data_IF_674098674372
#
_entry.id   IF_674098674372
#
_cell.length_a   1.000
_cell.length_b   1.000
_cell.length_c   1.000
_cell.angle_alpha   90.00
_cell.angle_beta   90.00
_cell.angle_gamma   90.00
#
_symmetry.space_group_name_H-M   'P 1'
#
loop_
_entity.id
_entity.type
_entity.pdbx_description
1 polymer ?
#
# COMPACT_ATOMS: atom_id res chain seq x y z
N UNK A 1 -42.34 -29.90 -47.01
CA UNK A 1 -41.15 -29.22 -46.62
C UNK A 1 -41.89 -27.44 -45.72
N UNK A 2 -41.38 -28.10 -44.31
CA UNK A 2 -41.19 -26.46 -43.20
C UNK A 2 -41.03 -27.35 -42.04
N UNK A 3 -39.77 -27.40 -41.61
CA UNK A 3 -39.79 -27.46 -40.53
C UNK A 3 -37.88 -27.52 -40.21
N UNK A 4 -37.10 -26.54 -40.18
CA UNK A 4 -35.59 -26.57 -39.74
C UNK A 4 -35.25 -24.98 -39.76
N UNK A 5 -36.38 -23.90 -38.75
CA UNK A 5 -35.28 -23.18 -38.54
C UNK A 5 -35.54 -22.65 -37.30
N UNK A 6 -35.10 -22.83 -36.40
CA UNK A 6 -35.54 -21.72 -34.49
C UNK A 6 -34.94 -23.18 -33.32
N UNK A 7 -33.37 -23.18 -33.87
CA UNK A 7 -32.46 -23.58 -32.85
C UNK A 7 -30.93 -22.90 -32.62
N UNK A 8 -31.11 -21.80 -33.20
CA UNK A 8 -29.53 -20.70 -33.01
C UNK A 8 -29.49 -19.40 -32.27
N UNK A 9 -30.77 -18.90 -31.79
CA UNK A 9 -30.72 -18.16 -30.80
C UNK A 9 -30.64 -17.87 -29.10
N UNK A 10 -30.22 -19.20 -28.86
CA UNK A 10 -30.41 -19.82 -27.18
C UNK A 10 -28.81 -19.88 -26.57
N UNK A 11 -27.86 -20.02 -27.54
CA UNK A 11 -26.51 -20.06 -27.12
C UNK A 11 -25.23 -18.94 -26.59
N UNK A 12 -26.00 -17.34 -27.79
CA UNK A 12 -25.07 -16.29 -27.45
C UNK A 12 -25.15 -15.78 -26.35
N UNK A 13 -26.53 -16.08 -25.86
CA UNK A 13 -27.08 -15.11 -24.57
C UNK A 13 -26.05 -15.58 -23.38
N UNK A 14 -26.02 -16.84 -22.66
CA UNK A 14 -25.16 -17.62 -22.00
C UNK A 14 -23.80 -17.32 -21.71
N UNK A 15 -23.24 -16.98 -23.09
CA UNK A 15 -21.27 -16.39 -22.96
C UNK A 15 -21.36 -14.87 -23.00
N UNK A 16 -22.13 -14.07 -23.34
CA UNK A 16 -22.43 -12.92 -22.54
C UNK A 16 -22.49 -12.63 -21.51
N UNK A 17 -23.48 -13.50 -20.49
CA UNK A 17 -23.18 -13.02 -19.32
C UNK A 17 -22.02 -13.95 -18.50
N UNK A 18 -21.52 -15.10 -18.58
CA UNK A 18 -20.50 -15.72 -18.58
C UNK A 18 -19.17 -14.70 -18.07
N UNK A 19 -19.23 -13.94 -19.88
CA UNK A 19 -17.89 -13.05 -19.64
C UNK A 19 -17.77 -11.76 -18.95
N UNK A 20 -19.19 -10.95 -18.47
CA UNK A 20 -19.64 -9.76 -17.49
C UNK A 20 -19.47 -10.41 -16.47
N UNK A 21 -19.06 -11.66 -15.80
CA UNK A 21 -19.25 -12.22 -14.34
C UNK A 21 -17.80 -12.38 -14.13
N UNK A 22 -16.64 -12.60 -15.11
CA UNK A 22 -15.74 -12.78 -14.99
C UNK A 22 -14.87 -11.73 -14.88
N UNK A 23 -15.19 -10.68 -15.74
CA UNK A 23 -14.51 -9.30 -15.67
C UNK A 23 -14.56 -8.39 -14.58
N UNK A 24 -15.60 -9.11 -13.16
CA UNK A 24 -16.32 -8.13 -11.92
C UNK A 24 -15.05 -7.51 -11.04
N UNK A 25 -14.04 -9.00 -10.82
CA UNK A 25 -13.40 -8.58 -10.06
C UNK A 25 -11.52 -8.64 -10.64
N UNK A 26 -11.57 -7.91 -11.85
CA UNK A 26 -10.19 -7.96 -12.61
C UNK A 26 -9.73 -6.40 -12.24
N UNK A 27 -8.84 -5.85 -12.22
CA UNK A 27 -8.05 -4.51 -12.45
C UNK A 27 -7.82 -4.69 -13.67
N UNK A 28 -7.77 -3.18 -14.26
CA UNK A 28 -7.43 -2.93 -15.31
C UNK A 28 -5.97 -1.82 -15.44
N UNK A 29 -5.51 -1.71 -16.25
CA UNK A 29 -4.36 -0.87 -16.19
C UNK A 29 -5.01 0.59 -16.60
N UNK A 30 -4.15 1.51 -15.48
CA UNK A 30 -4.72 3.16 -15.20
C UNK A 30 -3.47 4.18 -15.55
N UNK A 31 -2.15 3.41 -15.48
CA UNK A 31 -1.23 3.87 -15.65
C UNK A 31 0.04 2.81 -16.02
N UNK A 32 0.72 3.14 -17.24
CA UNK A 32 1.68 2.33 -17.75
C UNK A 32 3.45 2.35 -17.25
N UNK A 33 4.21 2.30 -16.67
CA UNK A 33 5.03 2.41 -16.44
C UNK A 33 5.78 1.42 -16.02
N UNK A 34 7.24 0.78 -16.06
CA UNK A 34 7.83 0.13 -15.50
C UNK A 34 8.65 0.16 -14.31
N UNK A 35 7.92 0.47 -13.15
CA UNK A 35 8.71 0.83 -11.85
C UNK A 35 9.42 -0.89 -11.74
N UNK A 36 10.64 -0.68 -10.90
CA UNK A 36 11.01 -2.08 -10.49
C UNK A 36 10.30 -2.84 -9.09
N UNK A 37 9.98 -1.60 -8.22
CA UNK A 37 9.50 -1.68 -7.13
C UNK A 37 8.19 -0.69 -7.12
N UNK A 38 7.12 -1.03 -7.89
CA UNK A 38 6.26 0.10 -7.32
C UNK A 38 5.38 -0.41 -5.95
N UNK A 39 5.47 0.59 -4.79
CA UNK A 39 4.79 0.25 -3.60
C UNK A 39 4.42 1.99 -2.95
N UNK A 40 4.34 1.75 -1.47
CA UNK A 40 3.45 2.40 -0.81
C UNK A 40 2.69 3.64 -1.05
N UNK A 41 1.87 2.86 -2.16
CA UNK A 41 0.61 3.28 -2.32
C UNK A 41 -0.48 4.10 -1.43
N UNK A 42 -0.77 5.68 -1.65
CA UNK A 42 -2.02 6.26 -0.65
C UNK A 42 -2.53 7.63 -1.48
N UNK A 43 -3.66 7.78 -1.39
CA UNK A 43 -3.88 8.73 -1.83
C UNK A 43 -4.17 9.94 -1.17
N UNK A 44 -3.82 11.21 -1.75
CA UNK A 44 -4.14 12.67 -1.03
C UNK A 44 -5.19 13.09 -1.51
N UNK A 45 -6.62 13.06 -0.82
CA UNK A 45 -7.60 13.25 -1.00
C UNK A 45 -7.82 15.00 -0.98
N UNK A 46 -6.61 15.73 -0.53
CA UNK A 46 -6.72 17.14 -0.63
C UNK A 46 -6.60 17.73 -2.02
N UNK A 47 -5.92 16.65 -3.08
CA UNK A 47 -4.70 17.50 -3.67
C UNK A 47 -5.88 16.50 -5.09
N UNK A 48 -6.21 15.01 -4.90
CA UNK A 48 -6.75 14.11 -5.63
C UNK A 48 -5.88 13.46 -6.49
N UNK A 49 -4.51 12.87 -6.13
CA UNK A 49 -3.91 12.69 -6.43
C UNK A 49 -3.20 11.14 -5.53
N UNK A 50 -2.72 10.26 -6.41
CA UNK A 50 -2.39 8.57 -5.67
C UNK A 50 -0.45 9.30 -5.55
N UNK A 51 -0.58 9.66 -4.34
CA UNK A 51 1.45 9.12 -3.84
C UNK A 51 1.77 7.91 -4.42
N UNK A 52 2.52 7.44 -4.63
CA UNK A 52 3.45 6.12 -5.24
C UNK A 52 4.88 6.26 -5.25
N UNK A 53 5.50 5.24 -4.88
CA UNK A 53 7.11 4.98 -4.69
C UNK A 53 7.97 3.84 -5.59
N UNK A 54 8.75 4.34 -6.66
CA UNK A 54 9.27 3.43 -6.92
C UNK A 54 10.96 2.81 -6.07
N UNK A 55 11.21 2.11 -4.91
CA UNK A 55 11.46 1.76 -4.21
C UNK A 55 13.27 1.35 -4.62
N UNK A 56 13.53 0.55 -5.23
CA UNK A 56 14.87 0.44 -6.47
C UNK A 56 14.94 1.42 -7.48
N UNK A 57 13.65 1.86 -7.66
CA UNK A 57 14.26 3.18 -8.82
C UNK A 57 14.70 4.53 -8.18
N UNK A 58 14.30 4.62 -6.66
CA UNK A 58 14.75 5.60 -5.70
C UNK A 58 13.75 7.28 -6.70
N UNK A 59 12.15 6.66 -6.43
CA UNK A 59 11.96 7.79 -6.98
C UNK A 59 10.28 7.65 -6.05
N UNK A 60 9.62 9.12 -5.93
CA UNK A 60 8.76 9.29 -5.31
C UNK A 60 7.48 9.63 -6.64
N UNK A 61 6.58 9.30 -6.97
CA UNK A 61 5.27 9.57 -7.93
C UNK A 61 4.23 10.07 -7.38
N UNK A 62 3.63 10.84 -7.92
CA UNK A 62 2.78 11.97 -7.65
C UNK A 62 1.74 11.49 -8.68
N UNK A 63 0.72 10.91 -9.12
CA UNK A 63 -0.05 10.93 -10.72
C UNK A 63 -1.34 11.13 -10.26
N UNK A 64 -2.06 11.89 -10.76
CA UNK A 64 -3.48 12.76 -11.16
C UNK A 64 -4.03 12.06 -12.80
N UNK A 65 -5.06 11.12 -11.85
CA UNK A 65 -5.70 10.51 -12.45
C UNK A 65 -6.56 11.09 -13.76
N UNK A 66 -7.14 12.51 -13.39
CA UNK A 66 -7.73 13.36 -14.27
C UNK A 66 -7.31 13.88 -15.33
N UNK A 67 -6.14 13.56 -15.05
CA UNK A 67 -4.91 14.40 -16.05
C UNK A 67 -4.12 13.48 -16.40
N UNK A 68 -4.19 12.39 -16.45
CA UNK A 68 -3.63 11.02 -16.58
C UNK A 68 -1.79 11.32 -16.74
N UNK A 69 -1.28 12.29 -15.66
CA UNK A 69 0.03 12.89 -14.84
C UNK A 69 0.72 11.67 -13.70
N UNK A 70 1.45 11.75 -14.41
CA UNK A 70 2.50 10.99 -13.38
C UNK A 70 3.54 11.93 -13.42
N UNK A 71 3.78 12.51 -12.44
CA UNK A 71 4.93 13.65 -11.61
C UNK A 71 5.94 12.76 -11.03
N UNK A 72 7.51 12.89 -11.06
CA UNK A 72 8.56 11.78 -10.49
C UNK A 72 9.21 13.01 -9.97
N UNK A 73 9.92 12.97 -8.80
CA UNK A 73 10.29 13.40 -7.35
C UNK A 73 11.61 12.31 -7.64
N UNK A 74 12.90 12.94 -7.86
CA UNK A 74 13.97 11.75 -7.45
C UNK A 74 14.86 11.99 -5.79
N UNK A 75 15.23 10.79 -5.46
CA UNK A 75 14.90 10.44 -4.34
C UNK A 75 16.64 10.19 -4.23
N UNK A 76 17.79 10.48 -3.14
CA UNK A 76 19.08 10.12 -3.41
C UNK A 76 19.15 8.95 -2.70
N UNK A 77 18.23 8.04 -2.42
CA UNK A 77 18.41 6.61 -2.28
C UNK A 77 17.00 6.16 -2.04
N UNK A 78 16.89 4.83 -1.74
CA UNK A 78 15.58 3.70 -1.57
C UNK A 78 15.14 4.72 -0.54
N UNK A 79 13.38 4.75 -1.31
CA UNK A 79 12.53 5.63 -0.26
C UNK A 79 11.37 4.53 -0.23
N UNK A 80 10.99 3.82 1.04
CA UNK A 80 10.53 2.71 1.54
C UNK A 80 9.06 3.29 1.86
N UNK A 81 8.49 4.20 2.25
CA UNK A 81 7.23 4.90 2.12
C UNK A 81 7.26 6.30 2.11
N UNK A 82 5.61 6.88 1.98
CA UNK A 82 5.43 8.10 1.47
C UNK A 82 4.12 8.43 2.11
N UNK A 83 3.82 9.21 2.95
CA UNK A 83 2.59 9.87 3.51
C UNK A 83 2.24 11.42 3.00
N UNK A 84 1.23 11.95 2.90
CA UNK A 84 1.31 13.52 2.79
C UNK A 84 1.07 13.87 4.34
N UNK A 85 0.92 15.49 3.81
CA UNK A 85 1.73 16.19 5.20
C UNK A 85 0.20 17.15 5.42
N UNK A 86 -0.53 17.71 6.53
CA UNK A 86 -1.23 18.81 6.50
C UNK A 86 -0.72 19.80 5.92
N UNK A 87 0.27 19.92 5.82
CA UNK A 87 0.96 21.39 5.43
C UNK A 87 1.50 21.07 3.99
N UNK A 88 0.40 22.08 2.76
CA UNK A 88 0.19 21.93 1.44
C UNK A 88 1.47 22.23 1.18
N UNK A 89 1.86 20.95 -0.20
CA UNK A 89 3.00 20.71 -1.00
C UNK A 89 3.73 20.08 -0.36
N UNK A 90 4.01 19.44 0.85
CA UNK A 90 4.67 18.59 1.85
C UNK A 90 4.02 17.58 1.94
N UNK A 91 5.09 16.19 1.39
CA UNK A 91 5.16 15.07 2.24
C UNK A 91 5.89 14.16 2.76
N UNK A 92 6.24 13.51 3.90
CA UNK A 92 6.81 13.01 5.14
C UNK A 92 7.50 11.44 4.07
N UNK A 93 8.70 11.05 4.08
CA UNK A 93 9.05 10.28 3.21
C UNK A 93 9.61 9.49 4.15
N UNK A 94 10.43 8.00 3.97
CA UNK A 94 11.32 6.95 4.88
C UNK A 94 12.25 7.00 3.93
N UNK A 95 13.58 7.20 4.19
CA UNK A 95 14.60 7.27 3.16
C UNK A 95 15.65 5.54 3.87
N UNK A 96 16.42 5.71 3.27
CA UNK A 96 17.36 4.17 3.84
C UNK A 96 17.84 4.79 5.35
N UNK A 97 18.13 6.18 6.01
CA UNK A 97 19.38 6.55 6.73
C UNK A 97 18.21 7.77 7.46
N UNK A 98 16.84 7.55 7.33
CA UNK A 98 15.92 8.46 8.31
C UNK A 98 14.37 8.94 7.60
N UNK A 99 13.63 9.48 8.28
CA UNK A 99 12.77 10.15 7.78
C UNK A 99 12.72 11.93 7.51
N UNK A 100 12.42 12.01 6.39
CA UNK A 100 12.30 13.85 6.08
C UNK A 100 11.29 13.97 5.27
N UNK A 101 11.21 15.59 5.59
CA UNK A 101 9.91 16.13 4.50
C UNK A 101 10.08 16.20 3.31
N UNK A 102 9.64 16.20 2.15
CA UNK A 102 9.67 16.64 0.81
C UNK A 102 8.59 17.82 0.30
N UNK A 103 9.36 18.91 -0.28
CA UNK A 103 8.36 20.04 -0.66
C UNK A 103 7.79 19.17 -1.93
N UNK A 104 7.23 18.85 -2.47
CA UNK A 104 6.35 18.11 -3.49
C UNK A 104 6.80 18.95 -4.56
N UNK A 105 6.37 20.35 -4.57
CA UNK A 105 6.49 21.39 -5.75
C UNK A 105 7.80 21.62 -6.45
N UNK A 106 8.94 22.08 -5.11
CA UNK A 106 10.46 22.37 -5.10
C UNK A 106 11.25 20.92 -5.43
N UNK A 107 10.37 19.81 -4.70
CA UNK A 107 11.47 19.11 -4.82
C UNK A 107 12.85 18.51 -3.74
N UNK A 108 12.53 19.84 -2.65
CA UNK A 108 13.88 19.94 -1.60
C UNK A 108 13.46 19.19 -0.70
N UNK A 109 14.22 18.56 -0.02
CA UNK A 109 13.91 17.39 0.75
C UNK A 109 14.73 17.86 2.29
N UNK A 110 14.28 17.68 3.26
CA UNK A 110 14.56 18.46 4.79
C UNK A 110 14.58 17.40 5.67
N UNK A 111 15.79 16.88 6.48
CA UNK A 111 16.17 15.39 7.54
C UNK A 111 14.85 16.11 8.58
N UNK A 112 13.94 15.07 9.19
CA UNK A 112 13.14 14.94 10.35
C UNK A 112 13.37 14.71 11.39
N UNK A 113 14.23 13.51 11.23
CA UNK A 113 14.47 12.50 11.96
C UNK A 113 15.31 11.16 11.42
N UNK A 114 16.35 11.22 12.78
CA UNK A 114 17.84 10.63 11.37
C UNK A 114 17.50 8.66 12.16
N UNK A 115 16.26 8.43 12.43
CA UNK A 115 16.34 7.05 13.15
C UNK A 115 16.69 6.36 12.25
N UNK A 116 17.27 4.85 12.80
CA UNK A 116 18.05 3.58 12.35
C UNK A 116 19.31 3.99 11.33
N UNK A 117 19.56 5.71 11.14
CA UNK A 117 20.63 6.32 10.25
C UNK A 117 21.98 5.23 10.54
N UNK A 118 22.39 4.65 11.50
CA UNK A 118 23.45 4.10 12.06
C UNK A 118 23.25 2.56 12.02
N UNK A 119 22.31 1.94 11.39
CA UNK A 119 21.93 0.76 10.94
C UNK A 119 22.24 0.41 9.35
N UNK A 120 23.26 0.30 9.01
CA UNK A 120 23.35 0.11 7.46
C UNK A 120 22.79 -1.26 7.14
N UNK A 121 21.91 -2.42 7.92
CA UNK A 121 22.27 -3.24 7.20
C UNK A 121 20.53 -3.78 7.16
N UNK A 122 19.67 -2.21 7.40
CA UNK A 122 18.08 -2.11 7.51
C UNK A 122 18.08 -1.20 6.16
N UNK A 123 16.95 -0.78 5.94
CA UNK A 123 16.25 0.14 4.86
C UNK A 123 14.46 0.21 5.47
N UNK A 124 14.36 1.64 5.46
CA UNK A 124 12.69 1.42 5.80
C UNK A 124 11.43 0.77 4.79
N UNK A 125 10.71 0.33 5.15
CA UNK A 125 9.64 -0.13 4.38
C UNK A 125 8.09 0.62 4.48
N UNK A 126 7.33 -0.22 4.33
CA UNK A 126 5.84 0.48 4.42
C UNK A 126 5.39 1.12 5.86
N UNK A 127 4.57 2.24 5.46
CA UNK A 127 4.30 2.75 6.49
C UNK A 127 2.98 3.86 6.40
N UNK A 128 2.38 4.62 7.62
CA UNK A 128 1.00 4.83 7.59
C UNK A 128 1.40 5.63 8.43
N UNK A 129 0.48 7.05 8.66
CA UNK A 129 -0.19 7.65 9.61
C UNK A 129 -1.12 7.12 10.38
N UNK A 130 -0.83 7.41 11.77
CA UNK A 130 -2.14 7.24 12.66
C UNK A 130 -3.22 7.58 12.74
N UNK A 131 -4.25 7.57 13.80
CA UNK A 131 -5.69 8.59 13.85
C UNK A 131 -4.91 9.51 14.19
N UNK A 132 -3.90 10.09 14.53
CA UNK A 132 -3.47 11.40 15.55
C UNK A 132 -2.49 11.88 14.34
N UNK A 133 -2.05 11.75 13.39
CA UNK A 133 -1.25 11.85 12.49
C UNK A 133 0.29 11.97 12.73
N UNK A 134 0.53 10.75 13.56
CA UNK A 134 2.08 10.39 13.92
C UNK A 134 2.57 9.76 12.40
N UNK A 135 3.68 9.60 11.98
CA UNK A 135 4.22 8.98 10.70
C UNK A 135 4.90 6.68 11.84
N UNK A 136 4.09 5.76 11.16
CA UNK A 136 4.12 4.73 12.06
C UNK A 136 5.04 4.04 10.31
N UNK A 137 6.02 3.63 10.83
CA UNK A 137 6.58 3.48 9.54
C UNK A 137 7.66 1.90 10.39
N UNK A 138 7.83 0.95 9.74
CA UNK A 138 9.04 -0.02 9.87
C UNK A 138 10.08 -0.35 8.97
N UNK A 139 10.78 -0.34 9.20
CA UNK A 139 12.51 -1.13 8.40
C UNK A 139 12.00 -2.66 8.34
N UNK A 140 12.76 -3.30 7.06
CA UNK A 140 13.80 -4.58 7.39
C UNK A 140 14.63 -4.57 6.79
N UNK A 141 15.21 -6.05 6.95
CA UNK A 141 16.85 -6.37 6.52
C UNK A 141 17.05 -6.65 5.71
N UNK A 142 18.03 -6.18 4.93
CA UNK A 142 18.07 -5.73 3.65
C UNK A 142 18.58 -7.44 3.13
N UNK A 143 18.86 -8.27 3.64
CA UNK A 143 18.58 -9.86 3.40
C UNK A 143 17.37 -10.59 3.52
N UNK A 144 16.58 -10.29 4.60
CA UNK A 144 14.96 -10.18 4.57
C UNK A 144 15.05 -11.86 5.17
N UNK A 145 16.38 -12.07 5.78
CA UNK A 145 16.52 -13.62 6.40
C UNK A 145 16.49 -13.42 7.81
N UNK A 146 16.67 -12.37 8.58
CA UNK A 146 16.36 -11.63 10.23
C UNK A 146 15.38 -10.56 10.22
N UNK A 147 14.99 -11.28 11.67
CA UNK A 147 14.04 -10.46 12.61
C UNK A 147 14.63 -9.09 12.75
N UNK A 148 15.18 -7.96 12.62
CA UNK A 148 16.45 -7.53 12.83
C UNK A 148 15.73 -5.85 12.88
N UNK A 149 14.84 -5.81 12.68
CA UNK A 149 13.95 -4.59 12.03
C UNK A 149 12.88 -4.79 13.32
N UNK A 150 12.48 -3.03 12.85
CA UNK A 150 11.72 -2.41 13.91
C UNK A 150 10.30 -1.70 12.95
N UNK A 151 9.35 -1.74 14.57
CA UNK A 151 8.36 -0.61 13.72
C UNK A 151 8.51 0.43 14.70
N UNK A 152 8.16 1.72 14.03
CA UNK A 152 8.75 3.44 15.26
C UNK A 152 7.14 4.26 14.87
N UNK A 153 6.83 5.03 16.11
CA UNK A 153 6.22 5.87 15.45
C UNK A 153 6.84 7.35 15.68
N UNK A 154 6.36 8.09 14.35
CA UNK A 154 7.41 9.51 14.67
C UNK A 154 5.83 10.68 14.48
N UNK A 155 6.69 11.03 15.52
CA UNK A 155 5.58 12.42 15.78
C UNK A 155 6.08 13.69 15.23
N UNK A 156 5.31 14.74 15.02
CA UNK A 156 5.83 16.32 14.27
C UNK A 156 6.96 16.29 15.00
N UNK A 157 7.75 16.74 15.57
CA UNK A 157 9.08 17.03 16.24
C UNK A 157 9.99 16.55 15.70
N UNK A 158 9.48 14.78 14.80
CA UNK A 158 10.67 14.10 14.28
C UNK A 158 11.22 13.57 15.29
N UNK A 159 10.77 13.45 16.86
CA UNK A 159 10.56 12.30 17.82
C UNK A 159 10.58 10.90 17.23
N UNK A 160 11.42 9.86 17.29
CA UNK A 160 10.92 8.12 17.13
C UNK A 160 10.95 7.77 18.71
N UNK A 161 10.10 7.04 18.38
CA UNK A 161 9.56 5.65 19.69
C UNK A 161 9.23 4.41 18.84
N UNK A 162 10.19 3.59 19.71
CA UNK A 162 9.92 2.33 18.77
C UNK A 162 9.46 1.05 19.16
N UNK A 163 8.11 1.32 18.64
CA UNK A 163 6.45 0.15 19.18
C UNK A 163 6.76 -1.17 19.07
N UNK A 164 7.85 -1.88 17.82
CA UNK A 164 7.68 -3.24 18.02
C UNK A 164 9.10 -3.39 17.42
N UNK A 165 9.83 -4.35 18.26
CA UNK A 165 11.19 -5.02 17.35
C UNK A 165 11.14 -6.67 16.72
N UNK A 166 11.68 -6.53 16.36
CA UNK A 166 11.95 -8.40 16.17
C UNK A 166 11.31 -8.62 14.85
N UNK A 167 11.31 -7.48 14.28
CA UNK A 167 10.40 -7.53 12.76
C UNK A 167 11.58 -8.23 11.31
N UNK A 168 10.66 -8.55 10.77
CA UNK A 168 11.73 -9.53 9.62
C UNK A 168 11.36 -8.38 8.21
N UNK A 169 10.18 -8.20 7.56
CA UNK A 169 9.95 -7.27 6.40
C UNK A 169 8.41 -6.59 7.20
N UNK A 170 8.65 -5.01 7.73
CA UNK A 170 7.28 -4.50 8.19
C UNK A 170 6.64 -4.40 6.85
N UNK A 171 5.62 -4.68 6.77
CA UNK A 171 4.87 -4.03 5.47
C UNK A 171 3.14 -3.42 6.38
N UNK A 172 2.10 -3.55 5.21
CA UNK A 172 1.11 -3.41 5.45
C UNK A 172 0.70 -2.94 7.06
N UNK A 173 0.42 -1.46 7.20
CA UNK A 173 -0.52 -0.89 8.23
C UNK A 173 -1.81 0.01 7.82
N UNK A 174 -2.79 0.13 9.01
CA UNK A 174 -4.01 0.38 9.17
C UNK A 174 -4.61 0.54 10.54
N UNK A 175 -5.49 1.29 10.43
CA UNK A 175 -5.99 1.83 11.77
C UNK A 175 -7.97 1.68 11.50
N UNK A 176 -8.59 0.95 12.35
CA UNK A 176 -10.31 1.01 11.78
C UNK A 176 -10.82 2.41 11.59
N UNK A 177 -12.06 2.28 11.99
CA UNK A 177 -12.57 3.90 11.08
C UNK A 177 -12.72 4.32 12.37
N UNK A 178 -13.18 3.23 13.59
CA UNK A 178 -13.18 3.98 15.40
C UNK A 178 -11.73 4.45 16.07
N UNK A 179 -10.96 4.22 14.96
CA UNK A 179 -9.41 4.43 15.53
C UNK A 179 -9.34 3.84 16.70
N UNK A 180 -9.82 1.92 17.59
CA UNK A 180 -9.54 1.40 18.35
C UNK A 180 -8.36 0.03 17.98
N UNK A 181 -8.59 -0.30 16.94
CA UNK A 181 -7.19 -1.59 16.08
C UNK A 181 -6.69 -1.23 15.32
N UNK A 182 -5.46 -1.45 15.23
CA UNK A 182 -4.07 -1.07 14.72
C UNK A 182 -4.43 -2.88 13.94
N UNK A 183 -3.79 -2.97 12.44
CA UNK A 183 -4.06 -4.26 11.66
C UNK A 183 -2.50 -3.70 11.09
N UNK A 184 -1.52 -4.86 11.42
CA UNK A 184 0.07 -4.86 11.00
C UNK A 184 0.40 -6.11 10.51
N UNK A 185 1.46 -6.05 9.23
CA UNK A 185 1.93 -7.04 8.40
C UNK A 185 3.51 -7.31 9.18
N UNK A 186 3.84 -8.34 9.34
CA UNK A 186 5.17 -8.99 9.22
C UNK A 186 5.48 -10.38 7.86
N UNK A 187 5.72 -9.79 6.77
CA UNK A 187 5.60 -10.54 5.41
C UNK A 187 5.50 -12.09 5.64
N UNK A 188 6.92 -12.41 6.38
CA UNK A 188 7.51 -13.73 6.54
C UNK A 188 6.42 -14.50 7.20
N UNK A 189 5.73 -14.05 8.45
CA UNK A 189 4.88 -14.53 9.23
C UNK A 189 3.43 -15.47 8.53
N UNK A 190 2.84 -14.37 7.68
CA UNK A 190 2.05 -15.23 6.66
C UNK A 190 0.95 -14.45 7.30
N UNK A 191 0.53 -13.77 8.20
CA UNK A 191 -0.50 -13.05 9.17
C UNK A 191 -0.55 -12.10 9.31
N UNK A 192 -1.77 -11.54 9.68
CA UNK A 192 -2.46 -9.93 9.74
C UNK A 192 -2.72 -9.97 11.19
N UNK A 193 -1.63 -8.90 12.09
CA UNK A 193 -1.72 -9.41 13.41
C UNK A 193 -2.96 -7.65 14.03
N UNK A 194 -3.44 -8.00 14.70
CA UNK A 194 -4.18 -6.85 15.19
C UNK A 194 -3.94 -6.81 16.77
N UNK A 195 -3.75 -5.49 17.32
CA UNK A 195 -4.04 -4.66 18.01
C UNK A 195 -4.88 -3.71 18.63
N UNK A 196 -5.45 -3.73 19.86
CA UNK A 196 -6.16 -2.32 20.56
C UNK A 196 -4.69 -1.25 20.15
N UNK A 197 -5.32 -0.31 19.81
CA UNK A 197 -4.81 1.16 19.89
C UNK A 197 -5.85 1.89 20.98
N UNK A 198 -5.22 2.79 21.61
CA UNK A 198 -5.05 4.13 22.25
C UNK A 198 -5.28 4.82 21.51
N UNK A 199 -5.95 5.77 20.90
CA UNK A 199 -6.38 7.28 20.33
C UNK A 199 -5.27 7.82 21.41
N UNK A 200 -5.30 8.21 22.67
CA UNK A 200 -5.61 9.06 23.09
C UNK A 200 -3.73 9.49 23.31
N UNK A 201 -3.02 8.41 23.15
CA UNK A 201 -1.73 7.93 23.38
C UNK A 201 -1.06 7.74 22.37
N UNK A 202 -1.12 6.88 21.35
CA UNK A 202 -0.68 6.28 20.22
C UNK A 202 -0.27 4.92 20.51
N UNK A 203 -0.67 4.41 21.94
CA UNK A 203 -0.08 2.82 21.92
C UNK A 203 -0.71 2.00 21.50
N UNK A 204 -0.04 0.60 21.41
CA UNK A 204 -0.86 -0.68 21.07
C UNK A 204 -0.68 -1.40 22.45
N UNK A 205 -1.41 -2.46 22.28
CA UNK A 205 -1.38 -3.49 23.67
C UNK A 205 -2.21 -4.65 22.95
N UNK A 206 -2.48 -5.63 23.71
CA UNK A 206 -3.24 -7.12 23.31
C UNK A 206 -2.72 -7.66 21.84
N UNK A 207 -2.10 -7.87 21.36
CA UNK A 207 -1.32 -8.70 20.46
C UNK A 207 -2.05 -9.73 20.09
N UNK A 208 -2.76 -10.06 18.83
CA UNK A 208 -3.50 -11.42 18.67
C UNK A 208 -3.70 -11.50 17.13
N UNK A 209 -3.91 -12.33 15.95
CA UNK A 209 -3.65 -13.08 14.68
C UNK A 209 -5.35 -12.87 14.26
N UNK A 210 -5.61 -11.89 13.72
CA UNK A 210 -6.82 -11.81 13.07
C UNK A 210 -7.00 -12.01 11.48
N UNK A 211 -5.82 -12.46 10.61
CA UNK A 211 -6.25 -13.02 9.39
C UNK A 211 -4.79 -13.88 9.37
N UNK A 212 -4.82 -15.16 8.49
CA UNK A 212 -3.35 -15.93 8.49
C UNK A 212 -4.06 -16.03 6.88
N UNK A 213 -3.47 -15.70 6.14
CA UNK A 213 -2.75 -15.71 4.33
C UNK A 213 -2.48 -16.98 4.27
N UNK A 214 -3.25 -17.82 3.03
CA UNK A 214 -3.24 -19.64 2.92
C UNK A 214 -1.70 -18.54 1.61
N UNK A 215 -0.53 -19.54 2.18
CA UNK A 215 1.02 -19.87 1.42
C UNK A 215 0.33 -20.19 -0.43
N UNK A 216 -0.67 -20.55 -0.98
CA UNK A 216 -1.15 -20.31 -2.04
C UNK A 216 -1.55 -19.57 -2.66
N UNK A 217 -2.20 -18.68 -1.66
CA UNK A 217 -2.56 -17.00 -2.01
C UNK A 217 -1.54 -15.97 -2.13
N UNK A 218 -0.26 -16.48 -2.16
CA UNK A 218 0.87 -15.37 -2.32
C UNK A 218 1.27 -14.85 -0.60
N UNK A 219 2.20 -14.06 -0.67
CA UNK A 219 2.28 -13.04 0.86
C UNK A 219 1.72 -11.98 1.05
N UNK A 220 1.21 -12.13 2.38
CA UNK A 220 0.49 -10.22 2.17
C UNK A 220 1.74 -9.56 2.54
N UNK A 221 1.23 -8.40 1.41
CA UNK A 221 1.96 -7.08 1.54
C UNK A 221 1.70 -5.85 2.22
N UNK A 222 1.29 -4.62 0.92
CA UNK A 222 0.97 -3.20 1.47
C UNK A 222 -0.88 -3.53 1.81
N UNK A 223 -1.45 -2.79 2.65
CA UNK A 223 -2.82 -3.12 2.95
C UNK A 223 -3.32 -1.54 3.01
N UNK A 224 -4.72 -2.03 2.48
CA UNK A 224 -5.70 -0.32 2.59
C UNK A 224 -6.84 -1.04 3.70
N UNK A 225 -8.12 -0.09 3.69
CA UNK A 225 -8.76 -0.22 5.10
C UNK A 225 -10.86 -0.12 4.25
N UNK A 226 -11.18 -0.79 4.33
CA UNK A 226 -12.67 0.28 4.27
C UNK A 226 -13.30 0.71 4.95
N UNK A 227 -14.79 1.03 4.36
CA UNK A 227 -15.52 1.74 5.46
C UNK A 227 -16.47 1.25 6.40
N UNK A 228 -16.02 -0.49 6.38
CA UNK A 228 -16.77 -1.89 7.29
C UNK A 228 -15.57 -2.33 7.97
N UNK A 229 -14.36 -2.30 7.91
CA UNK A 229 -13.35 -2.37 8.41
C UNK A 229 -12.78 -3.53 8.35
N UNK A 230 -13.03 -3.85 6.61
CA UNK A 230 -12.49 -4.98 5.78
C UNK A 230 -10.96 -4.88 5.22
N UNK A 231 -9.92 -5.68 5.14
CA UNK A 231 -8.51 -5.45 5.63
C UNK A 231 -8.47 -5.61 3.70
N UNK A 232 -8.04 -5.16 2.65
CA UNK A 232 -7.63 -5.25 0.96
C UNK A 232 -6.17 -5.31 1.28
N UNK A 233 -5.16 -5.98 0.85
CA UNK A 233 -4.24 -6.98 1.42
C UNK A 233 -3.34 -7.14 -0.19
N UNK A 234 -2.66 -6.51 -0.62
CA UNK A 234 -1.56 -7.08 -1.77
C UNK A 234 -0.92 -7.99 -1.51
N UNK A 235 -0.71 -8.93 -2.36
CA UNK A 235 -0.79 -10.17 -2.49
C UNK A 235 0.75 -10.46 -3.13
N UNK A 236 1.93 -10.51 -2.55
CA UNK A 236 3.12 -10.51 -3.25
C UNK A 236 3.54 -12.11 -3.94
N UNK A 237 3.64 -12.41 -5.03
CA UNK A 237 3.53 -13.63 -5.85
C UNK A 237 1.96 -14.33 -5.68
N UNK A 238 1.09 -13.12 -5.63
CA UNK A 238 -0.54 -14.11 -5.93
C UNK A 238 -1.62 -13.43 -6.50
N UNK A 239 -0.82 -12.57 -8.07
CA UNK A 239 -1.75 -12.14 -8.94
C UNK A 239 -2.72 -11.39 -8.47
N UNK A 240 -2.91 -10.27 -7.32
CA UNK A 240 -4.22 -10.23 -6.53
C UNK A 240 -4.34 -8.77 -5.32
N UNK A 241 -5.26 -8.30 -5.34
CA UNK A 241 -5.68 -7.91 -3.94
C UNK A 241 -6.35 -8.82 -3.46
N UNK A 242 -6.52 -9.12 -2.44
CA UNK A 242 -7.32 -9.74 -1.48
C UNK A 242 -8.39 -8.73 -0.31
N UNK A 243 -9.50 -9.33 -0.12
CA UNK A 243 -10.13 -8.78 0.66
C UNK A 243 -10.86 -9.53 1.90
N UNK A 244 -10.23 -9.32 3.17
CA UNK A 244 -10.54 -10.10 4.36
C UNK A 244 -11.40 -9.61 5.27
N UNK A 245 -12.00 -10.69 5.82
CA UNK A 245 -12.60 -10.48 7.21
C UNK A 245 -11.93 -10.34 8.41
N UNK A 246 -11.52 -9.30 9.00
CA UNK A 246 -10.74 -9.35 10.46
C UNK A 246 -10.96 -9.96 11.45
N UNK A 247 -12.70 -9.83 11.31
CA UNK A 247 -12.78 -10.73 12.72
C UNK A 247 -13.50 -11.63 12.53
N UNK A 248 -13.20 -12.41 11.78
CA UNK A 248 -14.05 -14.20 11.50
C UNK A 248 -12.31 -14.53 10.82
N UNK A 249 -11.48 -13.82 10.33
CA UNK A 249 -10.16 -14.66 9.78
C UNK A 249 -10.47 -14.40 8.09
N UNK A 250 -11.39 -14.48 7.39
CA UNK A 250 -12.17 -15.04 6.38
C UNK A 250 -11.67 -14.39 5.06
N UNK A 251 -10.90 -14.75 4.06
CA UNK A 251 -10.80 -14.32 2.79
C UNK A 251 -12.42 -14.33 2.16
N UNK A 252 -12.79 -12.66 1.87
CA UNK A 252 -14.40 -12.59 0.78
C UNK A 252 -14.00 -12.71 -0.47
N UNK A 253 -12.89 -12.35 -1.37
CA UNK A 253 -13.01 -12.31 -2.80
C UNK A 253 -11.67 -11.78 -2.47
N UNK A 254 -10.93 -11.37 -3.91
CA UNK A 254 -9.60 -11.38 -4.92
C UNK A 254 -10.11 -10.80 -6.02
N UNK A 255 -9.53 -9.40 -6.10
CA UNK A 255 -9.29 -9.13 -7.15
C UNK A 255 -7.98 -8.87 -8.14
N UNK A 256 -7.83 -9.28 -9.22
CA UNK A 256 -6.75 -10.46 -9.94
C UNK A 256 -6.47 -9.44 -10.78
N UNK A 257 -5.33 -8.97 -10.66
CA UNK A 257 -4.77 -8.07 -10.88
C UNK A 257 -3.85 -8.67 -12.03
N UNK A 258 -3.26 -7.83 -13.30
CA UNK A 258 -2.32 -8.73 -14.36
C UNK A 258 -0.55 -8.47 -13.96
N UNK A 259 -1.04 -8.60 -12.71
CA UNK A 259 0.81 -8.53 -12.74
C UNK A 259 1.21 -9.71 -11.44
N UNK A 260 1.97 -10.15 -11.46
CA UNK A 260 2.63 -11.58 -10.52
C UNK A 260 2.59 -10.60 -9.29
N UNK A 261 3.77 -9.94 -8.91
CA UNK A 261 3.64 -9.00 -7.81
C UNK A 261 3.02 -8.12 -7.02
N UNK A 262 2.21 -7.97 -6.71
CA UNK A 262 1.00 -7.01 -6.17
C UNK A 262 1.12 -6.36 -4.48
N UNK A 263 1.73 -5.45 -4.60
CA UNK A 263 2.52 -5.16 -3.66
C UNK A 263 1.76 -4.00 -2.76
N UNK A 264 1.07 -2.92 -2.98
CA UNK A 264 -0.04 -2.00 -2.18
C UNK A 264 -0.95 -1.65 -2.67
N UNK A 265 -2.33 -1.01 -1.80
CA UNK A 265 -3.59 -0.66 -2.76
C UNK A 265 -3.76 0.50 -1.99
N UNK A 266 -4.61 1.25 -2.22
CA UNK A 266 -5.20 2.67 -1.81
C UNK A 266 -6.24 3.14 -2.09
N UNK A 267 -7.49 3.15 -1.91
CA UNK A 267 -8.62 3.40 -2.05
C UNK A 267 -8.66 5.08 -2.76
N UNK A 268 -9.03 5.39 -3.83
CA UNK A 268 -9.14 6.91 -4.18
C UNK A 268 -10.40 7.24 -4.67
N UNK A 269 -10.03 8.46 -5.58
CA UNK A 269 -11.31 9.19 -6.05
C UNK A 269 -12.00 9.64 -5.42
N UNK A 270 -12.91 10.90 -5.88
CA UNK A 270 -14.13 11.58 -5.35
C UNK A 270 -14.80 11.14 -4.48
N UNK A 271 -15.15 9.40 -4.39
CA UNK A 271 -16.00 8.77 -3.58
C UNK A 271 -15.44 7.69 -2.79
N UNK A 272 -13.66 7.92 -2.60
CA UNK A 272 -13.02 6.91 -2.30
C UNK A 272 -13.01 5.35 -2.49
N UNK A 273 -14.21 5.08 -3.92
CA UNK A 273 -14.20 3.70 -4.32
C UNK A 273 -13.60 3.20 -5.61
N UNK A 274 -12.42 3.89 -5.90
CA UNK A 274 -11.81 3.27 -7.01
C UNK A 274 -10.37 2.69 -6.17
N UNK A 275 -10.22 1.61 -6.20
CA UNK A 275 -8.92 1.05 -5.47
C UNK A 275 -7.85 1.17 -6.49
N UNK A 276 -6.42 1.73 -6.49
CA UNK A 276 -5.23 1.95 -7.42
C UNK A 276 -4.37 0.74 -6.36
N UNK A 277 -3.67 0.19 -7.34
CA UNK A 277 -2.89 -0.71 -6.81
C UNK A 277 -1.65 -0.43 -7.75
N UNK A 278 -0.51 -1.14 -6.88
CA UNK A 278 0.33 -0.91 -7.40
C UNK A 278 1.27 -2.31 -7.48
N UNK A 279 2.40 -2.33 -8.28
CA UNK A 279 3.10 -3.49 -8.54
C UNK A 279 4.60 -3.38 -9.07
N UNK A 280 5.22 -4.52 -8.82
CA UNK A 280 6.98 -4.65 -9.32
C UNK A 280 7.06 -5.58 -10.33
N UNK A 281 8.11 -4.87 -10.82
CA UNK A 281 9.08 -6.00 -11.79
C UNK A 281 10.54 -6.26 -11.81
N UNK A 282 10.60 -6.18 -10.60
CA UNK A 282 11.74 -6.61 -9.68
C UNK A 282 12.18 -8.23 -9.77
N UNK A 283 12.79 -8.86 -9.92
CA UNK A 283 13.27 -10.40 -10.01
C UNK A 283 12.65 -11.27 -10.73
N UNK A 284 11.79 -10.36 -11.67
CA UNK A 284 11.25 -11.50 -12.88
C UNK A 284 11.83 -11.83 -13.71
N UNK A 285 11.97 -12.97 -14.44
CA UNK A 285 12.50 -14.12 -15.12
C UNK A 285 12.41 -13.85 -16.80
N UNK A 286 12.69 -13.70 -17.58
CA UNK A 286 12.03 -13.59 -18.77
C UNK A 286 11.07 -14.33 -19.65
N UNK A 287 10.33 -15.43 -18.82
CA UNK A 287 8.91 -16.08 -19.09
C UNK A 287 8.40 -15.28 -18.38
N UNK A 288 8.39 -14.96 -16.59
CA UNK A 288 7.93 -13.57 -16.03
C UNK A 288 7.19 -12.26 -16.86
N UNK A 289 8.20 -11.98 -17.78
CA UNK A 289 8.45 -10.60 -18.16
C UNK A 289 7.42 -10.82 -19.07
N UNK A 290 7.39 -12.27 -19.83
CA UNK A 290 6.58 -12.00 -21.08
C UNK A 290 5.07 -12.36 -20.67
N UNK A 291 4.77 -13.18 -19.74
CA UNK A 291 3.62 -13.40 -18.80
C UNK A 291 3.19 -12.20 -18.62
N UNK A 292 3.49 -11.23 -17.64
CA UNK A 292 3.38 -10.00 -17.02
C UNK A 292 3.67 -8.77 -17.80
N UNK A 293 3.77 -8.88 -18.71
CA UNK A 293 4.97 -7.35 -19.89
C UNK A 293 4.09 -5.77 -19.07
N UNK A 294 3.45 -5.85 -18.27
CA UNK A 294 3.06 -4.19 -17.81
C UNK A 294 3.09 -4.53 -16.05
N UNK A 295 3.87 -5.52 -15.30
CA UNK A 295 4.24 -5.49 -14.03
C UNK A 295 5.21 -4.10 -14.19
N UNK A 296 5.01 -3.53 -12.36
CA UNK A 296 5.83 -2.30 -12.77
C UNK A 296 4.61 -0.93 -12.87
N UNK A 297 3.30 -1.39 -13.35
CA UNK A 297 2.39 -0.46 -13.19
C UNK A 297 1.38 -0.02 -12.64
N UNK A 298 0.77 0.86 -12.45
CA UNK A 298 -0.32 0.88 -11.46
C UNK A 298 -1.54 0.53 -12.35
N UNK A 299 -2.26 -0.53 -11.86
CA UNK A 299 -3.68 -0.65 -11.92
C UNK A 299 -4.96 -0.05 -11.11
N UNK A 300 -6.26 -0.30 -11.94
CA UNK A 300 -7.36 0.38 -10.81
C UNK A 300 -8.48 -0.67 -11.01
N UNK A 301 -9.47 -0.56 -9.65
CA UNK A 301 -10.80 -1.02 -10.56
C UNK A 301 -12.07 -0.09 -9.60
N UNK A 302 -12.73 -0.02 -9.85
CA UNK A 302 -13.77 0.38 -9.33
C UNK A 302 -15.04 -0.15 -8.48
N UNK A 303 -14.95 -0.07 -7.14
CA UNK A 303 -15.53 -0.45 -6.20
C UNK A 303 -16.82 -0.15 -5.83
N UNK A 304 -17.88 -0.89 -5.26
CA UNK A 304 -18.85 -0.66 -4.47
C UNK A 304 -18.52 -0.05 -2.71
N UNK A 305 -17.77 -0.76 -2.39
CA UNK A 305 -17.02 -0.56 -1.11
C UNK A 305 -16.29 1.04 -1.24
N UNK A 306 -16.25 1.54 0.07
CA UNK A 306 -15.51 2.64 0.19
C UNK A 306 -14.25 2.73 1.32
N UNK A 307 -13.21 3.27 0.73
CA UNK A 307 -11.63 3.33 1.71
C UNK A 307 -12.22 4.38 2.76
N UNK A 308 -11.85 4.31 3.81
CA UNK A 308 -11.36 5.36 4.86
C UNK A 308 -10.38 6.34 4.17
N UNK A 309 -10.84 7.38 4.75
CA UNK A 309 -9.65 8.77 4.32
C UNK A 309 -8.06 8.18 4.94
N UNK A 310 -7.29 8.18 4.39
CA UNK A 310 -6.17 8.34 5.35
C UNK A 310 -5.43 9.53 6.01
N UNK A 311 -4.75 9.26 7.16
CA UNK A 311 -4.61 10.36 7.83
C UNK A 311 -3.55 10.80 7.33
N UNK A 312 -3.08 12.40 7.36
CA UNK A 312 -2.23 12.68 7.33
C UNK A 312 -1.27 13.51 8.37
N UNK A 313 0.17 13.30 8.10
CA UNK A 313 1.29 13.58 9.10
C UNK A 313 1.13 15.12 9.58
N UNK A 314 0.77 15.12 10.63
CA UNK A 314 0.90 16.61 11.20
C UNK A 314 1.95 17.84 10.79
N UNK A 315 1.78 18.79 10.85
CA UNK A 315 2.33 19.81 10.10
C UNK A 315 3.70 19.52 11.35
N UNK A 316 5.00 19.89 10.70
CA UNK A 316 6.36 19.10 11.22
C UNK A 316 6.30 21.28 12.09
N UNK A 317 7.00 20.48 13.35
CA UNK A 317 7.62 21.41 14.17
C UNK A 317 9.10 21.33 14.37
N UNK A 318 9.84 22.32 13.22
CA UNK A 318 11.49 22.63 13.77
C UNK A 318 11.45 22.76 14.85
N UNK A 319 12.02 22.66 15.57
CA UNK A 319 12.95 22.75 17.29
C UNK A 319 13.79 24.32 16.41
N UNK A 320 13.50 25.67 17.27
CA UNK A 320 14.98 26.18 16.41
C UNK A 320 16.34 26.11 16.90
N UNK A 321 17.41 25.77 16.15
CA UNK A 321 18.82 25.62 16.64
C UNK A 321 18.77 27.02 17.31
N UNK A 322 19.33 25.86 18.79
CA UNK A 322 19.65 27.35 20.05
C UNK A 322 20.51 27.76 19.93
#
# INVERSE_FOLDING_TARGET
MRRIIMILLSAASIISCKQTEQNKFEAVLEYEIQAKLGEGAIWNYSSNELYWIDIEGKKLHIYNPTEKQNRTIEMPCRIGTVVPSEEKNKAVVALEDGIYIVDTKTSEIKLLSDVESEINENRFNDGKCDPNGNLWVGSLHLAQTKPNANLYKIDASGKSEKMLDSITISNGIVWTKDSKTMYYIDTPKGTIRAFDFDPNTSSISNERVAVTVSKEDGFPDGMAIDENDMLWVGLWNGNAVAQYNPTTGKLIKKIKVPAHNVTACAFGGKDLNELYITTASVDMDEEEKKQYPLAGSIFKIKLNEKGVKSKFFHKPVFQSPE
#
